data_IF_089171650683
#
_entry.id   IF_089171650683
#
_cell.length_a   1.000
_cell.length_b   1.000
_cell.length_c   1.000
_cell.angle_alpha   90.00
_cell.angle_beta   90.00
_cell.angle_gamma   90.00
#
_symmetry.space_group_name_H-M   'P 1'
#
loop_
_entity.id
_entity.type
_entity.pdbx_description
1 polymer ?
#
# COMPACT_ATOMS: atom_id res chain seq x y z
N UNK A 1 -8.46 17.02 25.37
CA UNK A 1 -9.06 15.38 24.95
C UNK A 1 -10.19 16.28 23.80
N UNK A 2 -8.65 15.13 22.24
CA UNK A 2 -9.47 15.41 21.01
C UNK A 2 -10.75 14.58 20.52
N UNK A 3 -11.94 15.34 20.82
CA UNK A 3 -13.72 14.48 20.30
C UNK A 3 -13.24 13.52 19.28
N UNK A 4 -14.22 12.68 19.20
CA UNK A 4 -14.72 11.81 18.23
C UNK A 4 -14.58 12.39 16.95
N UNK A 5 -15.36 13.84 16.83
CA UNK A 5 -15.27 14.63 15.46
C UNK A 5 -13.95 14.94 15.43
N UNK A 6 -13.00 15.18 16.29
CA UNK A 6 -11.58 15.92 15.85
C UNK A 6 -10.49 14.82 15.07
N UNK A 7 -11.24 13.78 15.45
CA UNK A 7 -9.98 12.43 15.23
C UNK A 7 -10.94 12.21 13.62
N UNK A 8 -12.02 12.14 13.65
CA UNK A 8 -12.69 11.75 12.31
C UNK A 8 -12.35 12.85 11.06
N UNK A 9 -11.90 14.03 11.65
CA UNK A 9 -11.54 15.22 10.51
C UNK A 9 -10.44 14.73 10.13
N UNK A 10 -9.21 13.96 11.29
CA UNK A 10 -7.68 14.01 10.94
C UNK A 10 -8.16 12.65 10.15
N UNK A 11 -8.51 11.92 10.32
CA UNK A 11 -8.20 10.80 8.93
C UNK A 11 -8.95 11.28 8.01
N UNK A 12 -9.78 12.08 7.79
CA UNK A 12 -10.10 12.71 6.26
C UNK A 12 -9.10 13.42 5.59
N UNK A 13 -7.67 14.10 6.37
CA UNK A 13 -6.97 14.66 5.91
C UNK A 13 -5.73 13.63 6.05
N UNK A 14 -5.80 12.43 6.00
CA UNK A 14 -5.04 11.26 5.99
C UNK A 14 -5.25 10.57 5.14
N UNK A 15 -6.55 10.48 4.57
CA UNK A 15 -6.82 9.86 3.19
C UNK A 15 -6.34 9.79 1.84
N UNK A 16 -5.50 10.57 1.63
CA UNK A 16 -4.57 10.55 0.33
C UNK A 16 -3.63 9.74 0.75
N UNK A 17 -3.06 9.92 1.87
CA UNK A 17 -1.51 8.65 2.59
C UNK A 17 -2.38 7.32 2.59
N UNK A 18 -3.64 7.40 3.15
CA UNK A 18 -4.16 5.85 3.27
C UNK A 18 -3.96 5.53 1.47
N UNK A 19 -4.78 6.44 0.59
CA UNK A 19 -4.66 6.00 -0.37
C UNK A 19 -3.23 5.42 -1.47
N UNK A 20 -2.39 6.39 -1.42
CA UNK A 20 -1.43 5.86 -1.93
C UNK A 20 -0.76 4.90 -1.61
N UNK A 21 -0.49 4.80 0.17
CA UNK A 21 -0.25 2.72 0.58
C UNK A 21 -1.21 1.81 0.21
N UNK A 22 -2.18 2.23 0.16
CA UNK A 22 -3.55 0.87 -0.41
C UNK A 22 -2.73 0.92 -2.37
N UNK A 23 -2.67 2.02 -2.86
CA UNK A 23 -2.24 1.27 -4.29
C UNK A 23 -0.86 0.23 -4.78
N UNK A 24 -0.15 0.65 -3.25
CA UNK A 24 0.91 -0.10 -3.87
C UNK A 24 1.12 -1.83 -3.09
N UNK A 25 -0.24 -1.79 -2.38
CA UNK A 25 -0.73 -2.58 -1.77
C UNK A 25 -1.43 -3.79 -2.86
N UNK A 26 -3.13 -2.97 -3.26
CA UNK A 26 -3.63 -3.57 -4.53
C UNK A 26 -3.05 -3.32 -6.16
N UNK A 27 -3.66 -3.94 -6.92
CA UNK A 27 -3.39 -4.48 -8.09
C UNK A 27 -4.03 -3.05 -9.27
N UNK A 28 -5.88 -2.43 -8.34
CA UNK A 28 -6.27 -1.92 -9.16
C UNK A 28 -6.79 -0.80 -8.30
N UNK A 29 -7.01 0.41 -8.91
CA UNK A 29 -7.52 1.22 -8.21
C UNK A 29 -8.96 1.33 -7.34
N UNK A 30 -9.78 0.53 -7.99
CA UNK A 30 -11.04 -0.06 -7.52
C UNK A 30 -10.81 -0.86 -5.58
N UNK A 31 -10.25 -1.41 -6.18
CA UNK A 31 -9.88 -2.60 -4.75
C UNK A 31 -8.50 -1.02 -3.61
N UNK A 32 -7.77 -0.43 -4.22
CA UNK A 32 -7.17 0.58 -3.24
C UNK A 32 -8.41 1.42 -2.70
N UNK A 33 -9.68 1.73 -3.38
CA UNK A 33 -10.44 2.60 -2.75
C UNK A 33 -11.57 2.09 -1.92
N UNK A 34 -11.56 0.71 -2.22
CA UNK A 34 -12.49 -0.89 -0.97
C UNK A 34 -11.21 -0.82 0.19
N UNK A 35 -10.18 -0.82 -0.10
CA UNK A 35 -9.31 -0.62 0.95
C UNK A 35 -8.89 0.09 2.00
N UNK A 36 -9.25 1.22 1.54
CA UNK A 36 -8.98 2.60 2.29
C UNK A 36 -10.34 2.53 2.88
N UNK A 37 -11.61 2.70 2.19
CA UNK A 37 -12.84 2.41 2.84
C UNK A 37 -12.95 1.62 3.83
N UNK A 38 -12.40 0.48 3.58
CA UNK A 38 -12.61 -0.64 5.09
C UNK A 38 -11.79 -0.55 5.86
N UNK A 39 -10.64 0.41 5.82
CA UNK A 39 -9.75 0.62 6.79
C UNK A 39 -10.78 1.90 7.54
N UNK A 40 -11.09 2.47 7.09
CA UNK A 40 -11.88 3.74 7.90
C UNK A 40 -12.97 3.52 8.63
N UNK A 41 -13.82 2.71 8.17
CA UNK A 41 -14.44 1.94 8.45
C UNK A 41 -14.39 0.96 9.77
N UNK A 42 -12.95 0.33 9.61
CA UNK A 42 -12.66 0.00 10.63
C UNK A 42 -11.85 0.44 11.90
N UNK A 43 -11.72 1.44 11.53
CA UNK A 43 -10.89 2.96 12.63
C UNK A 43 -11.42 3.28 13.30
N UNK A 44 -12.97 3.87 12.56
CA UNK A 44 -14.20 4.70 13.29
C UNK A 44 -14.96 3.81 14.34
N UNK A 45 -15.38 2.45 13.65
CA UNK A 45 -15.55 1.21 14.81
C UNK A 45 -15.00 1.01 16.39
N UNK A 46 -13.88 1.57 15.88
CA UNK A 46 -12.12 1.31 17.03
C UNK A 46 -11.64 2.28 17.93
N UNK A 47 -11.94 3.58 17.67
CA UNK A 47 -11.47 4.64 18.31
C UNK A 47 -11.21 5.07 19.31
N UNK A 48 -11.42 4.04 20.49
CA UNK A 48 -11.65 4.32 21.98
C UNK A 48 -10.25 3.25 21.81
N UNK A 49 -9.88 2.51 20.87
CA UNK A 49 -8.56 1.46 21.31
C UNK A 49 -7.23 2.47 20.78
N UNK A 50 -7.27 3.62 19.94
CA UNK A 50 -6.33 4.58 19.72
C UNK A 50 -5.78 5.71 21.15
N UNK A 51 -4.77 5.36 21.26
CA UNK A 51 -3.99 6.27 22.07
C UNK A 51 -3.49 7.60 21.50
N UNK A 52 -4.35 8.47 22.21
CA UNK A 52 -4.33 10.23 21.73
C UNK A 52 -2.75 10.79 22.06
N UNK A 53 -1.60 9.89 22.51
CA UNK A 53 -0.52 10.25 22.32
C UNK A 53 0.76 9.17 21.46
N UNK A 54 -0.10 8.45 20.86
CA UNK A 54 0.69 7.58 19.20
C UNK A 54 0.19 8.27 18.34
N UNK A 55 0.77 7.75 17.29
CA UNK A 55 0.66 8.41 15.76
C UNK A 55 -0.31 7.90 15.20
N UNK A 56 -1.60 9.05 14.85
CA UNK A 56 -3.21 8.10 14.17
C UNK A 56 -2.09 7.63 13.05
N UNK A 57 -1.64 8.26 12.36
CA UNK A 57 -1.23 7.82 10.81
C UNK A 57 -0.53 5.92 10.72
N UNK A 58 0.09 6.30 11.81
CA UNK A 58 0.72 4.58 11.89
C UNK A 58 -0.31 3.61 12.42
N UNK A 59 -1.42 4.00 13.07
CA UNK A 59 -2.16 3.02 13.79
C UNK A 59 -3.29 3.04 12.23
N UNK A 60 -3.45 3.84 11.64
CA UNK A 60 -4.24 3.53 10.60
C UNK A 60 -3.82 2.68 9.26
N UNK A 61 -1.94 2.77 9.05
CA UNK A 61 -1.31 1.97 8.13
C UNK A 61 -1.74 0.11 8.75
N UNK A 62 -1.73 0.55 10.16
CA UNK A 62 -1.81 -1.02 10.65
C UNK A 62 -2.65 -1.59 10.61
N UNK A 63 -3.88 -0.82 10.88
CA UNK A 63 -5.45 -1.49 10.37
C UNK A 63 -5.65 -1.99 8.90
N UNK A 64 -5.15 -0.98 8.23
CA UNK A 64 -4.67 -0.99 6.76
C UNK A 64 -4.41 -2.52 6.39
N UNK A 65 -3.30 -2.47 6.60
CA UNK A 65 -1.90 -3.57 6.91
C UNK A 65 -2.75 -5.16 7.05
N UNK A 66 -3.36 -5.12 8.46
CA UNK A 66 -4.45 -6.20 8.68
C UNK A 66 -5.52 -6.43 7.99
N UNK A 67 -6.26 -5.53 7.60
CA UNK A 67 -7.21 -5.78 6.73
C UNK A 67 -6.74 -6.22 5.03
N UNK A 68 -5.77 -5.79 4.79
CA UNK A 68 -5.23 -6.20 3.37
C UNK A 68 -4.56 -7.54 3.83
N UNK A 69 -4.10 -8.01 4.73
CA UNK A 69 -3.79 -9.63 4.76
C UNK A 69 -4.62 -10.34 5.15
N UNK A 70 -6.38 -10.02 5.74
CA UNK A 70 -7.10 -10.80 5.77
C UNK A 70 -7.82 -10.88 4.83
N UNK A 71 -7.72 -10.08 3.56
CA UNK A 71 -8.52 -10.36 2.56
C UNK A 71 -7.88 -10.92 1.82
N UNK A 72 -6.20 -11.26 1.24
CA UNK A 72 -5.55 -11.85 0.77
C UNK A 72 -5.59 -13.37 0.80
N UNK A 73 -5.69 -13.99 2.17
CA UNK A 73 -6.35 -14.95 2.99
C UNK A 73 -7.50 -15.85 2.42
N UNK A 74 -8.75 -14.79 2.75
CA UNK A 74 -9.76 -15.06 1.86
C UNK A 74 -9.98 -15.21 1.07
N UNK A 75 -8.99 -14.40 -0.01
CA UNK A 75 -9.06 -15.01 -1.08
C UNK A 75 -8.29 -16.07 -1.98
N UNK A 76 -7.53 -16.22 -0.80
CA UNK A 76 -6.80 -17.72 -1.08
C UNK A 76 -7.38 -19.05 -0.70
N UNK A 77 -8.62 -18.82 -0.02
CA UNK A 77 -8.88 -19.92 0.75
C UNK A 77 -9.88 -20.07 -0.45
N UNK A 78 -10.78 -19.10 -1.02
CA UNK A 78 -12.11 -19.06 -1.91
C UNK A 78 -11.30 -19.54 -3.21
N UNK A 79 -10.25 -18.91 -4.00
CA UNK A 79 -9.35 -19.73 -5.04
C UNK A 79 -9.17 -21.39 -4.80
N UNK A 80 -8.98 -22.03 -3.67
CA UNK A 80 -8.41 -23.00 -3.53
C UNK A 80 -9.25 -23.89 -3.00
N UNK A 81 -10.72 -23.57 -3.11
CA UNK A 81 -12.23 -23.74 -3.05
C UNK A 81 -12.80 -24.42 -4.57
N UNK A 82 -12.59 -23.25 -5.13
CA UNK A 82 -13.14 -22.94 -6.93
C UNK A 82 -12.02 -23.47 -7.95
N UNK A 83 -10.97 -24.01 -7.52
CA UNK A 83 -10.02 -24.49 -8.75
C UNK A 83 -9.51 -23.42 -9.16
N UNK A 84 -8.24 -22.88 -9.43
CA UNK A 84 -7.42 -22.33 -10.19
C UNK A 84 -8.07 -21.67 -11.59
N UNK A 85 -8.26 -20.78 -11.55
CA UNK A 85 -8.00 -19.56 -12.49
C UNK A 85 -8.51 -17.62 -11.92
N UNK A 86 -7.14 -17.63 -11.55
CA UNK A 86 -6.63 -15.92 -11.39
C UNK A 86 -5.50 -15.47 -11.80
N UNK A 87 -4.84 -16.10 -13.10
CA UNK A 87 -4.20 -14.97 -14.01
C UNK A 87 -4.72 -13.16 -13.58
N UNK A 88 -4.14 -13.10 -12.20
CA UNK A 88 -4.65 -11.49 -12.75
C UNK A 88 -3.81 -10.86 -13.10
N UNK A 89 -4.64 -10.47 -14.69
CA UNK A 89 -4.36 -9.74 -15.46
C UNK A 89 -3.79 -8.07 -14.69
N UNK A 90 -3.24 -7.09 -14.72
CA UNK A 90 -2.74 -6.02 -14.57
C UNK A 90 -3.68 -5.17 -15.17
N UNK A 91 -4.64 -4.43 -14.80
CA UNK A 91 -6.10 -4.27 -15.52
C UNK A 91 -5.33 -2.57 -15.91
N UNK A 92 -4.63 -2.77 -17.78
CA UNK A 92 -4.02 -1.47 -17.93
C UNK A 92 -4.38 -0.05 -17.72
N UNK A 93 -4.05 0.53 -17.64
CA UNK A 93 -4.64 2.00 -17.59
C UNK A 93 -5.05 2.56 -19.20
N UNK A 94 -6.43 2.43 -18.82
CA UNK A 94 -7.23 3.59 -20.03
C UNK A 94 -6.65 4.51 -20.60
N UNK A 95 -5.70 4.32 -21.68
CA UNK A 95 -4.88 5.04 -22.80
C UNK A 95 -5.19 6.86 -23.16
N UNK A 96 -4.87 7.81 -21.80
CA UNK A 96 -5.52 9.25 -22.14
C UNK A 96 -4.43 9.34 -22.26
N UNK A 97 -3.86 10.73 -22.89
CA UNK A 97 -2.76 11.52 -23.87
C UNK A 97 -1.77 11.85 -21.89
N UNK A 98 -0.90 10.90 -21.72
CA UNK A 98 -0.29 11.07 -20.62
C UNK A 98 1.01 11.56 -20.91
N UNK A 99 1.01 13.41 -20.13
CA UNK A 99 2.60 13.43 -20.25
C UNK A 99 3.83 13.24 -19.72
N UNK A 100 4.45 13.35 -20.01
CA UNK A 100 6.31 12.37 -19.76
C UNK A 100 6.36 11.99 -18.49
N UNK A 101 6.02 12.94 -17.65
CA UNK A 101 5.78 13.10 -16.02
C UNK A 101 4.73 12.38 -15.54
N UNK A 102 4.05 11.69 -16.01
CA UNK A 102 3.15 11.08 -16.18
C UNK A 102 3.36 9.66 -16.47
N UNK A 103 4.15 9.18 -17.09
CA UNK A 103 4.70 8.06 -18.11
C UNK A 103 5.57 7.23 -16.82
N UNK A 104 6.38 8.11 -16.58
CA UNK A 104 7.53 8.12 -15.26
C UNK A 104 7.02 7.44 -14.12
N UNK A 105 6.17 8.22 -13.71
CA UNK A 105 4.99 7.49 -12.30
C UNK A 105 4.39 6.46 -12.38
N UNK A 106 3.97 6.06 -13.80
CA UNK A 106 3.04 4.81 -13.86
C UNK A 106 4.23 3.90 -14.48
N UNK A 107 5.21 4.46 -14.81
CA UNK A 107 6.08 2.81 -14.98
C UNK A 107 7.03 2.48 -13.63
N UNK A 108 6.66 3.70 -12.61
CA UNK A 108 7.49 2.99 -11.50
C UNK A 108 6.56 2.41 -10.48
N UNK A 109 5.17 3.20 -10.71
CA UNK A 109 3.69 2.02 -9.85
C UNK A 109 3.69 0.63 -10.64
N UNK A 110 4.23 0.45 -12.11
CA UNK A 110 4.10 -0.58 -12.60
C UNK A 110 5.09 -1.34 -12.19
N UNK A 111 6.23 -0.92 -11.60
CA UNK A 111 7.52 -1.78 -11.33
C UNK A 111 7.24 -2.04 -9.82
N UNK A 112 6.56 -1.29 -9.02
CA UNK A 112 6.58 -1.69 -7.75
C UNK A 112 5.23 -2.44 -7.63
N UNK A 113 4.27 -2.70 -8.52
CA UNK A 113 3.11 -3.41 -8.30
C UNK A 113 3.74 -5.56 -8.85
N UNK A 114 4.80 -5.29 -9.89
CA UNK A 114 5.54 -6.90 -9.67
C UNK A 114 6.25 -6.80 -8.97
N UNK A 115 6.47 -6.63 -7.47
CA UNK A 115 7.36 -6.83 -6.28
C UNK A 115 6.32 -7.85 -5.73
N UNK A 116 6.75 -8.66 -5.13
CA UNK A 116 6.65 -9.48 -4.14
C UNK A 116 5.33 -8.94 -3.01
N UNK A 117 4.87 -9.06 -2.97
CA UNK A 117 3.45 -8.49 -1.70
C UNK A 117 4.52 -7.68 -0.65
N UNK A 118 5.30 -8.76 0.26
CA UNK A 118 6.36 -8.31 0.89
C UNK A 118 7.11 -7.26 0.86
N UNK A 119 7.48 -6.96 -0.05
CA UNK A 119 8.38 -5.61 -0.77
C UNK A 119 7.46 -4.87 -1.26
N UNK A 120 6.51 -5.04 -1.69
CA UNK A 120 5.61 -3.81 -1.72
C UNK A 120 4.93 -2.75 -0.44
N UNK A 121 4.55 -4.06 0.32
CA UNK A 121 4.32 -2.99 1.76
C UNK A 121 5.61 -2.36 2.75
N UNK A 122 6.65 -2.72 2.51
CA UNK A 122 8.02 -2.13 2.60
C UNK A 122 7.52 -0.58 2.17
N UNK A 123 7.84 -1.10 0.73
CA UNK A 123 7.96 0.03 -0.02
C UNK A 123 6.90 1.65 -0.02
N UNK A 124 5.90 0.70 0.04
CA UNK A 124 4.49 2.05 0.51
C UNK A 124 4.65 2.42 1.95
N UNK A 125 5.58 2.11 3.40
CA UNK A 125 5.41 2.55 4.43
C UNK A 125 6.72 3.26 4.14
N UNK A 126 8.14 2.46 3.51
CA UNK A 126 9.11 3.67 3.43
C UNK A 126 9.70 4.44 2.36
N UNK A 127 9.35 3.78 1.52
CA UNK A 127 9.63 4.61 0.29
C UNK A 127 8.42 5.80 -0.35
N UNK A 128 7.36 5.53 0.04
CA UNK A 128 6.09 6.15 -0.58
C UNK A 128 5.66 7.14 0.53
N UNK A 129 5.34 6.66 1.81
CA UNK A 129 5.02 7.49 3.29
C UNK A 129 5.88 7.83 4.18
N UNK A 130 7.44 7.56 3.81
CA UNK A 130 8.31 8.21 4.34
C UNK A 130 8.56 7.91 6.02
N UNK A 131 8.27 6.58 6.46
CA UNK A 131 8.17 6.04 7.51
C UNK A 131 9.25 5.39 7.88
N UNK A 132 9.92 5.99 9.09
CA UNK A 132 10.95 5.30 9.68
C UNK A 132 10.99 3.49 10.04
N UNK A 133 12.08 2.78 10.11
CA UNK A 133 12.08 1.36 9.30
C UNK A 133 11.61 0.85 10.83
N UNK A 134 11.74 1.35 12.05
CA UNK A 134 11.14 0.81 13.02
C UNK A 134 9.48 1.11 12.86
N UNK A 135 9.14 2.20 12.75
CA UNK A 135 7.45 2.29 12.42
C UNK A 135 7.00 0.95 11.19
N UNK A 136 7.71 1.25 10.56
CA UNK A 136 7.51 -0.33 9.53
C UNK A 136 7.40 -1.04 10.17
N UNK A 137 8.53 -1.36 10.74
CA UNK A 137 8.38 -2.86 11.55
C UNK A 137 7.64 -3.14 12.34
N UNK A 138 6.91 -2.16 13.36
CA UNK A 138 5.93 -2.41 14.20
C UNK A 138 4.67 -2.19 13.09
N UNK A 139 4.37 -1.37 11.70
CA UNK A 139 3.28 -1.78 11.30
C UNK A 139 3.17 -3.22 10.90
N UNK A 140 4.43 -3.44 10.07
CA UNK A 140 4.51 -4.99 9.25
C UNK A 140 4.40 -6.36 10.44
N UNK A 141 4.68 -5.66 11.53
CA UNK A 141 4.66 -7.05 12.78
C UNK A 141 6.00 -8.39 12.47
N UNK A 142 7.15 -7.25 11.93
CA UNK A 142 8.49 -7.87 11.61
C UNK A 142 9.13 -7.51 12.18
N UNK A 143 10.76 -8.35 12.41
CA UNK A 143 11.95 -7.41 13.05
C UNK A 143 12.14 -6.46 11.65
N UNK A 144 12.83 -5.61 12.51
CA UNK A 144 13.66 -4.54 11.83
C UNK A 144 14.39 -4.73 10.77
N UNK A 145 15.25 -6.00 10.66
CA UNK A 145 16.15 -6.74 9.85
C UNK A 145 15.48 -7.07 8.79
N UNK A 146 14.45 -7.68 8.77
CA UNK A 146 13.57 -8.20 7.63
C UNK A 146 12.86 -6.98 6.85
N UNK A 147 12.90 -5.71 7.50
CA UNK A 147 12.01 -4.55 6.83
C UNK A 147 13.33 -4.15 6.12
N UNK A 148 14.65 -4.08 6.43
CA UNK A 148 15.83 -3.83 5.90
C UNK A 148 16.11 -4.48 4.50
N UNK A 149 16.05 -5.97 4.92
CA UNK A 149 16.27 -6.96 3.54
C UNK A 149 15.38 -6.63 2.32
N UNK A 150 14.58 -6.69 3.11
CA UNK A 150 13.05 -6.89 2.01
C UNK A 150 12.55 -5.03 1.41
N UNK A 151 13.23 -4.03 1.56
CA UNK A 151 13.97 -3.07 0.91
C UNK A 151 14.88 -2.99 0.20
N UNK A 152 15.89 -3.44 0.71
CA UNK A 152 17.57 -3.65 -0.33
C UNK A 152 16.84 -4.86 -1.79
N UNK A 153 16.17 -5.84 -1.51
CA UNK A 153 15.77 -6.32 -2.44
C UNK A 153 14.54 -5.74 -3.41
N UNK A 154 13.58 -5.16 -2.74
CA UNK A 154 12.57 -4.53 -3.41
C UNK A 154 13.19 -2.62 -4.46
N UNK A 155 14.70 -2.49 -3.84
CA UNK A 155 15.44 -1.12 -3.96
C UNK A 155 16.60 -2.19 -5.52
N UNK A 156 16.62 -2.78 -5.74
CA UNK A 156 17.97 -3.84 -6.22
C UNK A 156 16.77 -3.99 -7.85
N UNK A 157 15.52 -4.64 -7.45
CA UNK A 157 14.43 -5.23 -8.42
C UNK A 157 13.96 -3.77 -8.94
N UNK A 158 13.38 -2.64 -8.52
CA UNK A 158 13.29 -1.32 -8.81
C UNK A 158 14.58 -1.21 -9.97
N UNK A 159 15.57 -0.89 -9.81
CA UNK A 159 16.64 -0.40 -10.48
C UNK A 159 16.69 -0.67 -11.70
N UNK A 160 16.64 -2.70 -11.38
CA UNK A 160 16.87 -3.12 -13.01
C UNK A 160 15.29 -2.80 -13.68
N UNK A 161 14.40 -2.65 -13.29
CA UNK A 161 12.99 -2.66 -13.78
C UNK A 161 12.89 -1.23 -14.55
N UNK A 162 13.68 -0.41 -14.11
CA UNK A 162 13.58 1.20 -14.70
C UNK A 162 14.88 1.46 -15.56
N UNK A 163 15.81 0.84 -14.92
CA UNK A 163 17.57 0.96 -16.24
C UNK A 163 16.59 0.14 -17.73
N UNK A 164 15.67 -0.85 -17.58
CA UNK A 164 15.29 -1.29 -18.85
C UNK A 164 14.33 -0.45 -19.59
N UNK A 165 13.45 0.33 -18.56
CA UNK A 165 12.33 1.36 -19.71
C UNK A 165 13.49 2.15 -20.91
N UNK A 166 13.13 1.99 -21.78
CA UNK A 166 13.61 2.91 -22.90
C UNK A 166 13.52 4.56 -22.46
N UNK A 167 14.29 5.27 -22.48
CA UNK A 167 14.71 6.39 -22.44
C UNK A 167 13.68 7.19 -23.68
N UNK A 168 12.81 8.37 -23.26
CA UNK A 168 11.94 9.09 -23.99
C UNK A 168 12.72 9.93 -24.99
N UNK A 169 12.73 9.38 -26.31
CA UNK A 169 13.43 9.68 -27.39
C UNK A 169 12.70 11.37 -27.65
N UNK A 170 13.84 12.39 -27.75
CA UNK A 170 13.71 13.70 -27.44
C UNK A 170 12.74 13.87 -28.87
#
# INVERSE_FOLDING_TARGET
MAGRADIAERIVELLPRLRRFALTLTRREHDADDLVQGTVERALGRLDSWKPDTRLDSWLFKIMQNHWIDQVRAQRLRGASEGLDAADEVAGSDGRHVTGVRRELQATLEAVLRLPEEQRAVVGLVLVEGLAYREAAEILAVPIGTVMSRLSRARAALELALEGAPEPRS
#
